data_IF_980559001617
#
_entry.id   IF_980559001617
#
_cell.length_a   1.000
_cell.length_b   1.000
_cell.length_c   1.000
_cell.angle_alpha   90.00
_cell.angle_beta   90.00
_cell.angle_gamma   90.00
#
_symmetry.space_group_name_H-M   'P 1'
#
loop_
_entity.id
_entity.type
_entity.pdbx_description
1 polymer ?
#
# COMPACT_ATOMS: atom_id res chain seq x y z
N UNK A 1 10.30 -6.55 -31.76
CA UNK A 1 10.23 -6.52 -30.31
C UNK A 1 9.68 -5.33 -30.00
N UNK A 2 7.99 -4.61 -29.89
CA UNK A 2 7.80 -3.98 -29.53
C UNK A 2 7.78 -3.86 -27.62
N UNK A 3 8.71 -2.79 -27.36
CA UNK A 3 9.21 -2.60 -25.99
C UNK A 3 7.90 -1.85 -25.05
N UNK A 4 7.47 -2.75 -23.90
CA UNK A 4 6.30 -2.45 -23.13
C UNK A 4 6.32 -1.14 -22.76
N UNK A 5 4.88 -0.36 -22.58
CA UNK A 5 5.60 0.88 -22.33
C UNK A 5 5.09 0.68 -20.93
N UNK A 6 5.94 1.38 -19.60
CA UNK A 6 5.67 1.02 -17.65
C UNK A 6 4.24 1.79 -17.60
N UNK A 7 3.52 0.94 -16.94
CA UNK A 7 2.07 1.25 -16.37
C UNK A 7 2.54 2.12 -15.08
N UNK A 8 1.35 3.02 -14.58
CA UNK A 8 1.82 3.50 -13.10
C UNK A 8 0.31 3.29 -12.23
N UNK A 9 0.66 3.07 -11.17
CA UNK A 9 -0.92 3.35 -10.82
C UNK A 9 -0.69 4.53 -9.18
N UNK A 10 -1.76 4.81 -8.56
CA UNK A 10 -2.11 5.98 -7.70
C UNK A 10 -2.56 5.44 -6.62
N UNK A 11 -1.47 5.42 -5.38
CA UNK A 11 -2.45 4.52 -3.83
C UNK A 11 -2.71 5.99 -3.25
N UNK A 12 -3.60 6.27 -2.35
CA UNK A 12 -3.67 7.10 -1.18
C UNK A 12 -2.80 6.09 -0.01
N UNK A 13 -1.71 6.31 0.62
CA UNK A 13 -1.17 6.16 1.93
C UNK A 13 -1.71 7.02 3.03
N UNK A 14 -2.14 6.39 4.19
CA UNK A 14 -2.34 7.19 5.33
C UNK A 14 -0.80 8.04 6.00
N UNK A 15 -1.04 9.32 6.72
CA UNK A 15 -0.23 9.97 6.93
C UNK A 15 0.47 8.68 8.22
N UNK A 16 1.59 8.57 8.26
CA UNK A 16 2.46 7.65 9.30
C UNK A 16 1.92 8.43 10.82
N UNK A 17 1.99 9.31 11.22
CA UNK A 17 0.96 9.53 12.91
C UNK A 17 -0.86 9.54 12.87
N UNK A 18 -1.54 9.27 11.83
CA UNK A 18 -2.94 9.04 11.79
C UNK A 18 -3.38 7.98 12.31
N UNK A 19 -4.28 8.21 13.13
CA UNK A 19 -5.12 6.90 14.14
C UNK A 19 -5.51 5.42 12.28
N UNK A 20 -5.82 6.00 11.48
CA UNK A 20 -5.74 5.04 9.95
C UNK A 20 -4.61 4.37 9.85
N UNK A 21 -3.12 4.69 10.11
CA UNK A 21 -1.77 4.27 9.88
C UNK A 21 -1.26 3.32 10.82
N UNK A 22 -1.78 3.66 12.50
CA UNK A 22 -1.62 2.59 13.36
C UNK A 22 -2.83 1.57 13.22
N UNK A 23 -4.13 1.92 13.20
CA UNK A 23 -4.77 0.69 12.56
C UNK A 23 -4.17 -0.06 11.73
N UNK A 24 -3.95 0.04 10.41
CA UNK A 24 -3.55 -0.35 9.35
C UNK A 24 -2.37 -1.43 9.62
N UNK A 25 -1.35 -0.81 10.11
CA UNK A 25 0.17 -1.17 10.23
C UNK A 25 -0.05 -2.58 11.17
N UNK A 26 -1.17 -2.21 12.63
CA UNK A 26 -1.37 -3.26 13.51
C UNK A 26 -2.14 -4.27 12.94
N UNK A 27 -3.31 -4.11 12.26
CA UNK A 27 -4.05 -4.95 11.33
C UNK A 27 -3.02 -6.34 10.40
N UNK A 28 -2.09 -5.68 9.86
CA UNK A 28 -1.05 -6.07 8.85
C UNK A 28 0.01 -6.63 9.48
N UNK A 29 0.30 -6.16 10.67
CA UNK A 29 1.76 -6.73 11.86
C UNK A 29 2.73 -6.10 11.28
N UNK A 30 2.84 -4.93 10.18
CA UNK A 30 4.18 -4.93 9.54
C UNK A 30 3.93 -2.59 9.74
N UNK A 31 5.12 -1.72 10.01
CA UNK A 31 4.72 -0.57 9.28
C UNK A 31 5.65 -0.25 8.81
N UNK A 32 5.15 -0.23 7.30
CA UNK A 32 5.40 -0.07 5.83
C UNK A 32 6.68 1.65 5.84
N UNK A 33 6.81 2.58 6.76
CA UNK A 33 7.20 3.70 6.91
C UNK A 33 8.80 3.58 7.88
N UNK A 34 8.55 2.76 8.63
CA UNK A 34 9.56 2.18 9.37
C UNK A 34 10.69 0.67 9.33
N UNK A 35 9.46 0.12 8.03
CA UNK A 35 9.75 -1.52 7.95
C UNK A 35 9.90 -2.35 9.44
N UNK A 36 9.49 -2.40 10.04
CA UNK A 36 9.25 -3.17 10.74
C UNK A 36 8.19 -3.78 11.45
N UNK A 37 8.25 -5.01 11.89
CA UNK A 37 7.14 -5.86 12.10
C UNK A 37 6.56 -5.32 13.53
N UNK A 38 5.43 -5.29 13.82
CA UNK A 38 4.54 -4.93 15.03
C UNK A 38 3.52 -5.80 15.27
N UNK A 39 3.43 -5.88 16.66
CA UNK A 39 2.26 -6.67 16.78
C UNK A 39 0.81 -6.59 16.48
N UNK A 40 0.47 -7.72 16.14
CA UNK A 40 -1.20 -7.65 15.50
C UNK A 40 -2.27 -6.81 16.38
N UNK A 41 -2.96 -6.18 15.80
CA UNK A 41 -4.26 -6.08 16.41
C UNK A 41 -5.29 -7.10 15.62
N UNK A 42 -5.41 -8.68 15.91
CA UNK A 42 -6.43 -9.28 15.21
C UNK A 42 -7.71 -8.53 15.45
N UNK A 43 -8.38 -8.75 14.28
CA UNK A 43 -9.92 -8.47 14.48
C UNK A 43 -10.58 -9.32 15.82
N UNK A 44 -11.66 -8.85 16.51
CA UNK A 44 -12.93 -9.60 17.22
C UNK A 44 -12.91 -10.83 15.98
N UNK A 45 -13.40 -12.03 16.60
CA UNK A 45 -14.52 -13.38 15.62
C UNK A 45 -13.17 -13.92 14.55
N UNK A 46 -11.53 -13.51 15.04
CA UNK A 46 -10.48 -14.03 13.76
C UNK A 46 -9.36 -14.72 14.83
N UNK A 47 -10.04 -15.04 15.64
CA UNK A 47 -8.74 -15.45 16.70
C UNK A 47 -8.04 -16.92 16.43
N UNK A 48 -8.98 -17.37 15.78
CA UNK A 48 -9.09 -19.08 15.21
C UNK A 48 -7.67 -19.06 14.01
N UNK A 49 -7.94 -17.81 12.93
CA UNK A 49 -7.21 -17.68 11.75
C UNK A 49 -5.56 -17.82 12.32
N UNK A 50 -5.00 -18.39 11.16
CA UNK A 50 -3.50 -17.88 11.28
C UNK A 50 -3.30 -16.87 10.78
N UNK A 51 -3.59 -15.21 11.74
CA UNK A 51 -3.99 -13.90 11.14
C UNK A 51 -2.44 -13.43 10.36
N UNK A 52 -1.02 -14.15 10.72
CA UNK A 52 -0.09 -13.62 10.01
C UNK A 52 -0.11 -14.26 8.72
N UNK A 53 -0.44 -15.59 8.14
CA UNK A 53 -0.74 -16.26 7.04
C UNK A 53 -1.52 -15.15 6.18
N UNK A 54 -2.84 -15.36 6.61
CA UNK A 54 -4.43 -14.03 6.06
C UNK A 54 -3.11 -12.78 5.13
N UNK A 55 -2.58 -12.16 6.59
CA UNK A 55 -1.83 -10.82 6.01
C UNK A 55 -0.38 -10.83 5.24
N UNK A 56 -0.06 -11.90 5.11
CA UNK A 56 1.56 -12.41 4.53
C UNK A 56 1.72 -11.49 2.94
N UNK A 57 0.33 -11.42 2.22
CA UNK A 57 0.59 -10.53 0.76
C UNK A 57 0.30 -8.91 1.36
N UNK A 58 -0.76 -9.21 1.49
CA UNK A 58 -1.34 -7.40 1.89
C UNK A 58 0.03 -6.65 2.52
N UNK A 59 0.44 -7.50 3.33
CA UNK A 59 1.58 -6.56 4.62
C UNK A 59 2.53 -6.02 3.52
N UNK A 60 3.36 -6.16 2.70
CA UNK A 60 3.97 -6.00 1.60
C UNK A 60 4.09 -4.93 0.84
N UNK A 61 2.63 -4.30 0.97
CA UNK A 61 2.16 -3.23 0.31
C UNK A 61 1.85 -1.97 1.48
N UNK A 62 2.01 -3.01 2.73
CA UNK A 62 1.40 -1.71 3.92
C UNK A 62 -0.46 -1.08 3.37
N UNK A 63 -0.93 -0.71 4.52
CA UNK A 63 -2.36 -0.28 4.74
C UNK A 63 -2.45 0.71 3.52
N UNK A 64 -3.70 0.82 2.31
CA UNK A 64 -3.25 2.14 1.51
C UNK A 64 -4.74 1.67 0.41
N UNK A 65 -5.37 2.59 -0.14
CA UNK A 65 -6.06 2.76 -0.76
C UNK A 65 -5.54 2.92 -2.57
N UNK A 66 -6.39 2.30 -3.00
CA UNK A 66 -6.27 2.75 -4.75
C UNK A 66 -7.09 4.04 -4.99
N UNK A 67 -5.97 4.77 -5.52
CA UNK A 67 -7.09 6.02 -6.46
C UNK A 67 -7.23 6.30 -7.50
N UNK A 68 -6.16 5.27 -8.33
CA UNK A 68 -6.12 4.95 -9.90
C UNK A 68 -5.43 3.63 -10.45
N UNK A 69 -6.04 2.94 -10.45
CA UNK A 69 -5.46 1.45 -11.17
C UNK A 69 -4.58 2.02 -12.50
N UNK A 70 -3.92 0.54 -12.63
CA UNK A 70 -2.65 0.58 -13.28
C UNK A 70 -2.72 0.83 -14.95
N UNK A 71 -2.20 2.31 -15.37
CA UNK A 71 -2.20 3.58 -16.47
C UNK A 71 -1.24 3.41 -17.02
N UNK A 72 -0.92 3.39 -18.57
CA UNK A 72 -0.01 4.34 -19.05
C UNK A 72 -0.17 5.67 -19.33
N UNK A 73 1.17 6.57 -18.89
CA UNK A 73 1.20 7.91 -19.27
C UNK A 73 0.38 8.56 -20.66
N UNK A 74 -0.42 9.85 -20.79
CA UNK A 74 -0.74 10.08 -22.00
C UNK A 74 0.31 10.97 -22.78
N UNK A 75 0.32 10.63 -24.22
CA UNK A 75 1.05 11.25 -24.84
C UNK A 75 1.05 12.81 -24.54
N UNK A 76 2.87 13.24 -24.64
CA UNK A 76 2.78 14.01 -23.67
C UNK A 76 3.42 14.30 -22.54
N UNK A 77 2.48 13.58 -22.03
CA UNK A 77 3.71 13.22 -20.25
C UNK A 77 4.21 12.31 -19.82
N UNK A 78 5.38 12.62 -18.61
CA UNK A 78 6.33 11.89 -18.52
C UNK A 78 6.13 11.95 -16.79
N UNK A 79 6.90 11.08 -16.78
CA UNK A 79 7.05 9.94 -15.17
C UNK A 79 7.53 11.47 -13.81
N UNK A 80 8.19 12.37 -14.40
CA UNK A 80 8.48 13.39 -13.49
C UNK A 80 7.25 14.30 -13.10
N UNK A 81 6.69 14.44 -13.88
CA UNK A 81 5.08 15.00 -13.98
C UNK A 81 4.43 14.39 -12.72
N UNK A 82 4.51 13.09 -13.12
CA UNK A 82 3.15 12.59 -12.58
C UNK A 82 3.52 12.09 -10.89
N UNK A 83 5.41 11.85 -10.66
CA UNK A 83 5.91 12.20 -9.54
C UNK A 83 5.80 13.25 -8.63
N UNK A 84 5.65 14.46 -8.95
CA UNK A 84 5.16 15.65 -8.71
C UNK A 84 3.55 16.05 -8.39
N UNK A 85 2.99 15.54 -8.72
CA UNK A 85 1.62 15.41 -8.76
C UNK A 85 1.28 14.60 -7.41
N UNK A 86 1.83 13.43 -7.12
CA UNK A 86 1.56 12.49 -6.08
C UNK A 86 2.45 12.83 -4.75
N UNK A 87 2.84 13.56 -4.41
CA UNK A 87 3.48 13.65 -3.10
C UNK A 87 2.49 14.80 -2.61
#
# INVERSE_FOLDING_TARGET
MTQSAPRYALYYAPAADSALWRFGSATLGYDAATGADIDFAVPQGCEELDWSDVTAEPRRYGFHATLKAPFELANGRNEGALRAFAR
#
